data_IF_062102783464
#
_entry.id   IF_062102783464
#
_cell.length_a   1.000
_cell.length_b   1.000
_cell.length_c   1.000
_cell.angle_alpha   90.00
_cell.angle_beta   90.00
_cell.angle_gamma   90.00
#
_symmetry.space_group_name_H-M   'P 1'
#
loop_
_entity.id
_entity.type
_entity.pdbx_description
1 polymer ?
#
# COMPACT_ATOMS: atom_id res chain seq x y z
N UNK A 1 18.41 33.45 29.09
CA UNK A 1 18.24 33.06 27.87
C UNK A 1 17.38 32.61 27.01
N UNK A 2 16.60 32.77 26.63
CA UNK A 2 15.40 32.45 26.77
C UNK A 2 15.29 31.43 25.30
N UNK A 3 15.45 30.27 25.28
CA UNK A 3 15.17 29.88 23.96
C UNK A 3 13.88 29.50 23.65
N UNK A 4 13.40 30.59 22.86
CA UNK A 4 12.10 30.01 22.52
C UNK A 4 11.80 28.89 21.06
N UNK A 5 11.28 27.80 21.80
CA UNK A 5 10.61 26.71 20.33
C UNK A 5 9.58 27.18 19.88
N UNK A 6 10.32 27.38 18.36
CA UNK A 6 8.93 27.78 17.55
C UNK A 6 8.33 27.11 17.03
N UNK A 7 6.88 27.58 16.97
CA UNK A 7 5.50 26.90 16.68
C UNK A 7 5.85 25.83 15.01
N UNK A 8 5.74 24.49 14.96
CA UNK A 8 5.50 23.65 14.09
C UNK A 8 6.69 22.56 13.26
N UNK A 9 7.31 22.32 13.96
CA UNK A 9 8.16 21.57 13.36
C UNK A 9 8.08 19.91 13.98
N UNK A 10 7.09 19.15 13.45
CA UNK A 10 7.15 17.46 14.19
C UNK A 10 8.02 17.01 14.41
N UNK A 11 7.94 16.29 15.32
CA UNK A 11 9.37 15.70 15.70
C UNK A 11 9.44 14.41 14.54
N UNK A 12 10.79 14.09 14.33
CA UNK A 12 11.29 12.85 13.49
C UNK A 12 10.43 11.69 13.46
N UNK A 13 10.35 11.52 14.37
CA UNK A 13 9.01 10.40 15.58
C UNK A 13 8.07 10.74 14.88
N UNK A 14 7.28 11.81 15.20
CA UNK A 14 5.77 11.96 14.74
C UNK A 14 5.27 11.68 13.19
N UNK A 15 6.49 12.47 12.44
CA UNK A 15 6.56 12.83 11.00
C UNK A 15 6.93 11.29 10.54
N UNK A 16 7.52 9.83 11.01
CA UNK A 16 7.36 8.84 10.58
C UNK A 16 6.28 7.88 10.90
N UNK A 17 5.15 8.28 12.09
CA UNK A 17 4.44 7.54 12.34
C UNK A 17 3.27 8.38 11.57
N UNK A 18 3.03 10.04 11.30
CA UNK A 18 2.20 10.45 9.78
C UNK A 18 1.92 9.44 8.47
N UNK A 19 3.26 9.60 8.11
CA UNK A 19 3.66 8.55 7.56
C UNK A 19 3.48 7.36 6.64
N UNK A 20 3.79 6.24 7.85
CA UNK A 20 3.62 4.92 8.18
C UNK A 20 2.03 5.09 7.93
N UNK A 21 1.03 5.62 8.94
CA UNK A 21 -0.11 5.89 9.26
C UNK A 21 -1.07 5.94 7.36
N UNK A 22 -0.38 7.24 7.35
CA UNK A 22 -0.41 7.67 5.45
C UNK A 22 -0.28 6.00 4.64
N UNK A 23 0.90 5.57 4.04
CA UNK A 23 0.70 4.14 3.65
C UNK A 23 0.20 3.10 4.10
N UNK A 24 -0.34 3.14 5.20
CA UNK A 24 -0.95 1.60 5.50
C UNK A 24 -2.44 1.73 5.43
N UNK A 25 -2.92 2.97 5.39
CA UNK A 25 -4.47 3.56 5.24
C UNK A 25 -4.54 3.57 3.80
N UNK A 26 -3.39 3.49 3.04
CA UNK A 26 -3.76 4.22 1.40
C UNK A 26 -3.93 2.43 0.56
N UNK A 27 -5.42 2.39 0.40
CA UNK A 27 -6.23 1.36 -0.34
C UNK A 27 -5.30 1.03 -1.77
N UNK A 28 -4.95 -0.44 -1.92
CA UNK A 28 -4.89 -0.54 -3.27
C UNK A 28 -5.96 0.16 -4.58
N UNK A 29 -6.90 -0.42 -4.30
CA UNK A 29 -8.16 0.50 -5.13
C UNK A 29 -7.86 1.85 -5.43
N UNK A 30 -7.43 2.61 -4.41
CA UNK A 30 -6.95 4.38 -4.77
C UNK A 30 -5.92 4.67 -5.36
N UNK A 31 -4.73 3.79 -5.11
CA UNK A 31 -3.39 3.85 -5.80
C UNK A 31 -3.90 3.74 -7.11
N UNK A 32 -4.14 2.21 -7.83
CA UNK A 32 -4.81 1.64 -8.95
C UNK A 32 -5.66 2.85 -9.82
N UNK A 33 -6.57 3.64 -8.93
CA UNK A 33 -8.20 4.00 -9.55
C UNK A 33 -7.59 5.37 -10.27
N UNK A 34 -6.63 5.71 -9.70
CA UNK A 34 -6.19 6.87 -9.88
C UNK A 34 -5.33 6.91 -11.41
N UNK A 35 -4.08 5.98 -11.65
CA UNK A 35 -3.68 5.52 -12.58
C UNK A 35 -4.48 4.76 -14.04
N UNK A 36 -5.47 3.96 -13.54
CA UNK A 36 -6.25 3.44 -14.18
C UNK A 36 -7.22 4.81 -14.77
N UNK A 37 -7.31 5.39 -14.17
CA UNK A 37 -8.64 6.34 -14.91
C UNK A 37 -7.92 6.89 -16.35
N UNK A 38 -6.28 7.29 -16.20
CA UNK A 38 -5.47 7.84 -17.09
C UNK A 38 -5.34 6.81 -18.57
N UNK A 39 -5.73 5.38 -18.03
CA UNK A 39 -5.85 4.60 -19.32
C UNK A 39 -6.53 4.60 -20.49
N UNK A 40 -6.17 4.93 -21.35
CA UNK A 40 -6.94 5.18 -22.52
C UNK A 40 -7.61 3.40 -22.75
N UNK A 41 -8.58 3.00 -23.15
CA UNK A 41 -9.12 1.29 -23.30
C UNK A 41 -8.87 0.80 -24.93
N UNK A 42 -8.11 0.13 -25.02
CA UNK A 42 -8.08 -0.93 -26.15
C UNK A 42 -8.89 -1.38 -26.66
N UNK A 43 -8.73 -1.21 -28.41
CA UNK A 43 -9.58 -1.41 -29.18
C UNK A 43 -9.30 -3.12 -28.96
N UNK A 44 -10.19 -3.89 -28.57
CA UNK A 44 -10.36 -5.34 -28.26
C UNK A 44 -10.09 -6.04 -29.39
N UNK A 45 -10.19 -5.14 -30.75
CA UNK A 45 -9.24 -5.92 -32.02
C UNK A 45 -8.58 -5.67 -32.52
N UNK A 46 -7.67 -4.91 -31.82
CA UNK A 46 -6.37 -4.66 -32.17
C UNK A 46 -5.45 -5.46 -31.15
N UNK A 47 -4.82 -6.23 -31.41
CA UNK A 47 -4.48 -7.27 -30.54
C UNK A 47 -2.89 -7.09 -29.83
N UNK A 48 -2.33 -5.32 -31.15
CA UNK A 48 -1.12 -4.97 -30.02
C UNK A 48 -1.86 -3.65 -29.21
N UNK A 49 -2.87 -2.93 -29.41
CA UNK A 49 -2.89 -2.37 -27.93
C UNK A 49 -3.37 -2.71 -26.98
N UNK A 50 -4.70 -3.76 -26.83
CA UNK A 50 -4.40 -4.93 -26.19
C UNK A 50 -3.55 -5.40 -25.46
N UNK A 51 -2.63 -5.67 -25.66
CA UNK A 51 -0.86 -6.33 -25.09
C UNK A 51 -0.55 -4.93 -24.23
N UNK A 52 -0.70 -3.72 -25.37
CA UNK A 52 -0.28 -2.47 -24.67
C UNK A 52 -0.65 -2.18 -23.22
N UNK A 53 -2.11 -1.85 -23.67
CA UNK A 53 -2.85 -2.12 -22.45
C UNK A 53 -2.95 -2.98 -21.25
N UNK A 54 -2.54 -4.37 -21.42
CA UNK A 54 -2.13 -5.28 -20.05
C UNK A 54 -0.70 -4.85 -19.63
N UNK A 55 0.38 -4.33 -20.66
CA UNK A 55 1.12 -3.61 -19.68
C UNK A 55 1.34 -2.75 -18.93
N UNK A 56 1.07 -1.91 -19.80
CA UNK A 56 0.31 -0.43 -18.85
C UNK A 56 -0.36 -0.68 -17.68
N UNK A 57 -1.22 -1.71 -17.12
CA UNK A 57 -1.55 -2.53 -16.40
C UNK A 57 -1.01 -2.84 -15.26
N UNK A 58 0.00 -3.73 -15.71
CA UNK A 58 1.29 -4.74 -14.84
C UNK A 58 1.99 -3.37 -14.44
N UNK A 59 2.46 -2.09 -15.37
CA UNK A 59 3.26 -1.17 -14.68
C UNK A 59 2.62 -0.84 -12.87
N UNK A 60 1.25 0.11 -14.04
CA UNK A 60 0.79 0.77 -12.75
C UNK A 60 0.30 -0.42 -11.33
N UNK A 61 -0.13 -1.49 -11.71
CA UNK A 61 -0.05 -2.70 -10.32
C UNK A 61 0.93 -2.51 -9.82
N UNK A 62 2.19 -3.19 -10.52
CA UNK A 62 3.48 -3.49 -10.03
C UNK A 62 3.86 -2.40 -9.04
N UNK A 63 4.22 -0.89 -10.01
CA UNK A 63 4.76 0.19 -9.18
C UNK A 63 3.94 0.69 -8.02
N UNK A 64 2.58 0.59 -8.27
CA UNK A 64 1.94 1.22 -7.12
C UNK A 64 2.13 0.56 -6.06
N UNK A 65 1.93 -1.12 -5.75
CA UNK A 65 1.90 -1.99 -4.66
C UNK A 65 3.59 -1.61 -4.56
N UNK A 66 4.82 -1.89 -5.13
CA UNK A 66 5.92 -1.78 -4.39
C UNK A 66 6.35 -0.54 -3.86
N UNK A 67 6.03 0.69 -3.93
CA UNK A 67 6.02 1.58 -4.01
C UNK A 67 5.46 1.92 -2.19
N UNK A 68 4.03 1.47 -2.64
CA UNK A 68 3.53 1.24 -1.07
C UNK A 68 4.18 0.40 0.35
N UNK A 69 4.01 -0.69 -0.31
CA UNK A 69 5.34 -1.55 0.27
C UNK A 69 6.57 -0.96 0.72
N UNK A 70 7.14 -0.46 0.51
CA UNK A 70 8.44 0.33 0.44
C UNK A 70 8.00 1.17 1.58
N UNK A 71 7.40 2.25 1.28
CA UNK A 71 7.09 3.66 2.39
C UNK A 71 6.82 2.50 3.42
N UNK A 72 6.41 1.59 3.57
CA UNK A 72 5.54 1.02 5.54
C UNK A 72 6.86 0.57 5.52
N UNK A 73 7.98 -0.17 4.65
CA UNK A 73 8.75 -0.49 5.24
C UNK A 73 9.98 0.11 5.88
N UNK A 74 9.78 1.47 5.14
CA UNK A 74 10.97 2.49 5.40
C UNK A 74 10.51 3.66 6.97
N UNK A 75 9.10 3.71 6.46
CA UNK A 75 8.77 4.46 7.97
C UNK A 75 8.88 3.33 9.00
N UNK A 76 8.64 1.86 8.76
CA UNK A 76 8.32 1.14 9.75
C UNK A 76 9.35 0.67 10.68
N UNK A 77 10.55 0.62 10.19
CA UNK A 77 11.46 0.65 10.62
C UNK A 77 12.37 1.96 11.07
N UNK A 78 12.30 2.84 10.54
CA UNK A 78 12.56 4.06 10.98
C UNK A 78 11.75 4.22 12.10
N UNK A 79 10.61 4.40 12.86
CA UNK A 79 9.75 4.58 14.15
C UNK A 79 10.89 3.37 15.00
N UNK A 80 11.12 1.97 14.72
CA UNK A 80 11.50 1.46 15.44
C UNK A 80 12.62 1.57 16.03
N UNK A 81 13.76 2.67 15.09
CA UNK A 81 15.17 2.75 15.48
C UNK A 81 14.84 4.17 16.27
N UNK A 82 13.64 4.93 15.92
CA UNK A 82 13.82 6.06 16.55
C UNK A 82 12.42 6.40 18.39
N UNK A 83 12.58 4.83 18.71
CA UNK A 83 12.12 4.88 20.39
C UNK A 83 11.84 3.41 20.69
N UNK A 84 12.28 3.28 22.10
CA UNK A 84 12.11 1.86 22.81
C UNK A 84 10.33 1.88 23.33
N UNK A 85 9.35 2.96 22.51
CA UNK A 85 8.19 3.10 23.40
C UNK A 85 7.41 1.60 22.79
N UNK A 86 7.42 0.33 23.55
CA UNK A 86 6.90 -0.49 23.50
C UNK A 86 4.76 -0.82 22.56
N UNK A 87 4.46 0.44 22.98
CA UNK A 87 3.34 0.65 22.66
C UNK A 87 3.32 0.96 21.16
N UNK A 88 4.39 1.27 20.50
CA UNK A 88 4.54 1.96 19.39
C UNK A 88 5.15 0.40 18.20
N UNK A 89 6.43 0.19 18.82
CA UNK A 89 7.23 -0.74 18.16
C UNK A 89 6.82 -1.92 18.26
N UNK A 90 5.65 -2.74 18.90
CA UNK A 90 5.07 -4.03 18.97
C UNK A 90 4.06 -3.58 17.76
N UNK A 91 3.24 -2.55 17.79
CA UNK A 91 2.16 -2.61 16.84
C UNK A 91 2.46 -2.25 15.21
N UNK A 92 3.85 -1.52 15.33
CA UNK A 92 3.95 -1.35 14.08
C UNK A 92 4.89 -2.95 13.28
N UNK A 93 5.47 -3.37 14.08
CA UNK A 93 5.93 -4.71 13.59
C UNK A 93 5.02 -5.93 13.67
N UNK A 94 3.94 -5.44 13.76
CA UNK A 94 2.37 -6.22 13.90
C UNK A 94 2.14 -5.82 12.28
N UNK A 95 1.71 -4.54 11.99
CA UNK A 95 1.17 -4.09 10.87
C UNK A 95 2.10 -4.72 9.95
N UNK A 96 3.06 -4.56 9.82
CA UNK A 96 4.28 -4.57 8.63
C UNK A 96 4.57 -6.10 8.71
N UNK A 97 4.02 -6.88 9.84
CA UNK A 97 4.36 -8.17 9.63
C UNK A 97 2.65 -8.82 8.77
N UNK A 98 1.73 -8.64 8.91
CA UNK A 98 0.54 -8.76 7.90
C UNK A 98 0.52 -7.96 6.54
N UNK A 99 1.17 -6.78 6.11
CA UNK A 99 1.52 -6.29 5.10
C UNK A 99 2.52 -7.42 4.59
N UNK A 100 3.77 -8.08 5.03
CA UNK A 100 4.37 -8.55 4.31
C UNK A 100 3.70 -10.11 3.94
N UNK A 101 2.59 -10.34 4.51
CA UNK A 101 1.87 -11.76 3.93
C UNK A 101 1.13 -11.28 2.68
N UNK A 102 0.38 -9.96 2.81
CA UNK A 102 -0.27 -9.42 1.32
C UNK A 102 1.02 -9.65 0.41
N UNK A 103 2.15 -9.12 0.96
CA UNK A 103 2.83 -8.60 -0.64
C UNK A 103 3.23 -10.58 -1.58
N UNK A 104 3.06 -11.36 -0.65
CA UNK A 104 3.51 -12.54 -1.58
C UNK A 104 2.32 -12.72 -2.66
N UNK A 105 1.24 -12.22 -2.45
CA UNK A 105 0.27 -12.57 -3.59
C UNK A 105 0.57 -11.76 -5.31
N UNK A 106 2.07 -10.31 -4.62
CA UNK A 106 2.19 -9.51 -5.98
C UNK A 106 2.95 -10.53 -6.82
N UNK A 107 3.78 -11.28 -7.03
CA UNK A 107 4.95 -11.85 -8.19
C UNK A 107 3.66 -12.48 -8.92
N UNK A 108 2.49 -13.79 -7.89
CA UNK A 108 1.65 -13.81 -8.85
C UNK A 108 0.98 -13.54 -10.15
N UNK A 109 0.22 -12.19 -8.78
CA UNK A 109 -0.70 -11.41 -9.93
C UNK A 109 0.39 -10.57 -10.94
N UNK A 110 1.52 -10.27 -11.21
CA UNK A 110 2.06 -9.82 -11.81
C UNK A 110 2.71 -10.85 -13.04
N UNK A 111 2.72 -12.17 -12.75
CA UNK A 111 3.25 -13.47 -13.35
C UNK A 111 1.98 -13.10 -14.47
N UNK A 112 0.46 -13.00 -13.82
CA UNK A 112 -0.83 -13.56 -14.45
C UNK A 112 -1.41 -12.38 -15.77
N UNK A 113 -0.33 -10.99 -15.10
CA UNK A 113 -0.21 -9.97 -16.45
C UNK A 113 0.50 -10.50 -17.62
N UNK A 114 1.89 -10.96 -17.42
CA UNK A 114 2.58 -11.71 -18.30
C UNK A 114 1.95 -12.37 -18.99
N UNK A 115 1.59 -13.70 -18.50
CA UNK A 115 0.91 -14.37 -19.24
C UNK A 115 -0.39 -13.86 -20.20
N UNK A 116 -1.24 -13.10 -19.35
CA UNK A 116 -2.49 -12.16 -20.54
C UNK A 116 -1.74 -11.63 -21.60
N UNK A 117 -0.56 -10.57 -21.19
CA UNK A 117 0.01 -9.68 -22.13
C UNK A 117 0.66 -11.16 -23.36
N UNK A 118 0.98 -12.35 -23.23
CA UNK A 118 1.63 -13.27 -24.41
C UNK A 118 0.39 -13.86 -25.13
N UNK A 119 -0.63 -14.32 -24.28
CA UNK A 119 -1.75 -15.21 -24.67
C UNK A 119 -2.53 -14.51 -25.30
N UNK A 120 -3.24 -13.10 -25.32
CA UNK A 120 -4.09 -12.61 -25.51
C UNK A 120 -5.71 -13.19 -25.79
N UNK A 121 -5.29 -13.92 -25.03
CA UNK A 121 -7.17 -14.90 -25.45
C UNK A 121 -8.26 -14.33 -24.33
N UNK A 122 -9.78 -14.45 -24.46
CA UNK A 122 -10.37 -14.07 -23.32
C UNK A 122 -10.11 -14.69 -22.22
N UNK A 123 -10.20 -16.18 -22.21
CA UNK A 123 -9.98 -17.10 -21.13
C UNK A 123 -8.38 -16.51 -20.47
N UNK A 124 -7.17 -16.11 -21.03
CA UNK A 124 -6.39 -15.15 -20.44
C UNK A 124 -6.35 -14.03 -19.17
N UNK A 125 -7.51 -12.84 -19.79
CA UNK A 125 -7.65 -12.05 -19.36
C UNK A 125 -9.14 -12.55 -18.23
N UNK A 126 -9.25 -13.28 -18.43
CA UNK A 126 -10.53 -13.63 -17.50
C UNK A 126 -9.93 -14.33 -16.26
N UNK A 127 -8.49 -15.11 -16.72
CA UNK A 127 -7.68 -15.99 -15.55
C UNK A 127 -7.23 -14.84 -14.81
N UNK A 128 -6.55 -13.44 -14.82
CA UNK A 128 -5.87 -12.50 -14.79
C UNK A 128 -7.04 -11.77 -13.74
N UNK A 129 -8.25 -11.40 -14.20
CA UNK A 129 -8.81 -11.03 -13.12
C UNK A 129 -9.35 -11.82 -12.04
N UNK A 130 -9.42 -13.44 -11.86
CA UNK A 130 -9.96 -14.01 -11.21
C UNK A 130 -8.41 -14.24 -10.69
N UNK A 131 -7.12 -13.98 -10.70
CA UNK A 131 -6.10 -13.77 -9.90
C UNK A 131 -5.77 -12.95 -9.52
N UNK A 132 -6.37 -11.55 -9.34
CA UNK A 132 -6.05 -10.31 -8.93
C UNK A 132 -7.69 -10.36 -7.77
N UNK A 133 -8.80 -10.70 -8.34
CA UNK A 133 -9.56 -10.98 -7.19
C UNK A 133 -9.68 -12.12 -6.00
N UNK A 134 -8.92 -13.27 -6.67
CA UNK A 134 -8.51 -14.28 -5.39
C UNK A 134 -7.75 -13.78 -4.43
N UNK A 135 -6.44 -12.74 -4.57
CA UNK A 135 -5.34 -12.06 -3.96
C UNK A 135 -6.28 -11.67 -3.08
N UNK A 136 -7.47 -10.49 -3.76
CA UNK A 136 -7.96 -9.18 -2.87
C UNK A 136 -8.86 -10.43 -1.49
N UNK A 137 -9.41 -11.54 -2.13
CA UNK A 137 -10.13 -12.24 -0.91
C UNK A 137 -9.57 -12.77 -0.27
N UNK A 138 -8.53 -13.75 -0.04
CA UNK A 138 -7.05 -14.17 0.68
C UNK A 138 -6.92 -13.03 1.68
N UNK A 139 -6.92 -11.93 0.92
CA UNK A 139 -6.63 -10.52 2.03
C UNK A 139 -7.69 -10.29 3.60
N UNK A 140 -8.53 -10.61 2.70
CA UNK A 140 -9.78 -9.91 3.79
C UNK A 140 -9.80 -10.25 5.02
N UNK A 141 -8.47 -11.59 5.45
CA UNK A 141 -9.52 -11.44 7.00
C UNK A 141 -7.94 -10.90 7.79
N UNK A 142 -7.07 -10.74 6.87
CA UNK A 142 -5.23 -9.94 7.41
C UNK A 142 -5.83 -8.49 7.53
N UNK A 143 -6.61 -7.98 6.60
CA UNK A 143 -7.05 -6.57 6.06
C UNK A 143 -8.04 -5.90 7.05
N UNK A 144 -9.01 -7.02 7.97
CA UNK A 144 -9.77 -6.47 9.12
C UNK A 144 -9.08 -6.70 10.14
N UNK A 145 -7.74 -7.73 10.32
CA UNK A 145 -6.81 -7.61 11.90
C UNK A 145 -5.87 -6.18 11.62
N UNK A 146 -5.67 -5.54 10.55
CA UNK A 146 -4.91 -4.76 9.71
C UNK A 146 -5.68 -3.16 10.15
N UNK A 147 -6.60 -3.34 10.02
CA UNK A 147 -7.32 -1.76 9.86
C UNK A 147 -7.90 -1.74 11.79
N UNK A 148 -7.80 -3.19 12.57
CA UNK A 148 -8.06 -2.77 14.01
C UNK A 148 -6.87 -2.72 14.58
N UNK A 149 -5.74 -2.83 14.23
CA UNK A 149 -4.66 -2.88 14.78
C UNK A 149 -4.47 -0.76 14.06
N UNK A 150 -4.92 -0.85 12.76
CA UNK A 150 -4.44 0.85 12.41
C UNK A 150 -5.34 1.65 13.24
N UNK A 151 -6.33 1.58 13.82
CA UNK A 151 -7.45 2.25 14.43
C UNK A 151 -6.80 1.96 16.01
N UNK A 152 -6.30 1.28 16.18
CA UNK A 152 -5.81 1.46 17.98
C UNK A 152 -4.63 2.32 17.82
N UNK A 153 -3.60 2.03 17.18
CA UNK A 153 -2.51 2.94 16.82
C UNK A 153 -2.71 4.06 16.81
N UNK A 154 -3.46 4.72 15.50
CA UNK A 154 -3.89 6.23 15.09
C UNK A 154 -4.74 6.95 16.69
N UNK A 155 -5.53 6.27 17.04
CA UNK A 155 -6.13 6.60 18.50
C UNK A 155 -4.53 6.49 19.59
N UNK A 156 -4.05 5.82 19.48
CA UNK A 156 -2.40 6.37 20.66
C UNK A 156 -1.95 7.17 20.16
N UNK A 157 -1.65 7.11 19.18
CA UNK A 157 -0.40 8.22 18.35
C UNK A 157 -1.07 9.01 18.24
N UNK A 158 -2.59 9.68 18.39
CA UNK A 158 -3.11 10.92 18.63
C UNK A 158 -3.20 11.35 19.91
N UNK A 159 -3.16 10.53 20.92
CA UNK A 159 -3.30 10.95 22.70
C UNK A 159 -1.67 11.44 23.24
N UNK A 160 -0.50 10.85 21.97
CA UNK A 160 0.84 10.90 22.06
C UNK A 160 1.61 12.16 22.10
N UNK A 161 0.71 12.26 20.12
CA UNK A 161 1.33 13.30 19.60
C UNK A 161 -0.20 14.33 19.34
N UNK A 162 -0.78 15.10 19.91
CA UNK A 162 -1.91 16.07 19.26
C UNK A 162 -1.39 16.98 18.37
N UNK A 163 -2.70 17.29 17.67
CA UNK A 163 -2.49 17.56 16.67
C UNK A 163 -2.21 19.64 16.86
N UNK A 164 -1.77 20.22 16.45
CA UNK A 164 -1.06 21.78 16.89
C UNK A 164 -2.92 22.03 17.15
N UNK A 165 -3.57 22.75 17.92
CA UNK A 165 -4.54 23.95 18.20
C UNK A 165 -4.36 24.74 17.09
N UNK A 166 -5.42 24.29 16.47
CA UNK A 166 -4.99 25.84 14.99
C UNK A 166 -6.14 26.73 16.03
#
# INVERSE_FOLDING_TARGET
>A
MDDSDGPGSASPLETHIREFLTAVNTHPGELLGKHLAELEKPDPQDTEDLRRYINDLKRIYGQGLLDMYRRIALHGSAICELTDETEITERVEQITTLIALDRDDVPTILASFDAAAKELTREATVRLFLTIQNAGVRGLPRQVQRDELVLDFTTYCLSRFPPADN
#
